data_IF_254061035828
#
_entry.id   IF_254061035828
#
_cell.length_a   1.000
_cell.length_b   1.000
_cell.length_c   1.000
_cell.angle_alpha   90.00
_cell.angle_beta   90.00
_cell.angle_gamma   90.00
#
_symmetry.space_group_name_H-M   'P 1'
#
loop_
_entity.id
_entity.type
_entity.pdbx_description
1 polymer ?
#
# COMPACT_ATOMS: atom_id res chain seq x y z
N UNK A 1 -16.76 6.94 17.85
CA UNK A 1 -16.70 6.49 16.63
C UNK A 1 -16.69 4.53 16.96
N UNK A 2 -17.55 3.48 16.76
CA UNK A 2 -16.61 2.22 17.17
C UNK A 2 -14.99 1.99 16.21
N UNK A 3 -14.43 1.32 16.43
CA UNK A 3 -13.47 0.98 15.54
C UNK A 3 -13.99 0.37 14.26
N UNK A 4 -15.27 -0.27 14.02
CA UNK A 4 -16.09 -0.78 13.11
C UNK A 4 -16.00 0.36 11.82
N UNK A 5 -16.59 1.67 12.35
CA UNK A 5 -16.43 2.85 11.64
C UNK A 5 -15.41 3.16 11.16
N UNK A 6 -14.56 3.28 12.53
CA UNK A 6 -12.96 3.97 11.62
C UNK A 6 -12.53 3.24 10.84
N UNK A 7 -12.46 1.96 10.81
CA UNK A 7 -11.81 1.01 9.32
C UNK A 7 -12.62 1.26 8.74
N UNK A 8 -13.89 1.03 8.03
CA UNK A 8 -14.67 1.34 7.22
C UNK A 8 -14.26 2.57 6.54
N UNK A 9 -14.24 4.00 7.49
CA UNK A 9 -14.22 5.66 7.16
C UNK A 9 -12.47 5.45 6.72
N UNK A 10 -12.02 4.51 7.16
CA UNK A 10 -10.29 4.85 6.85
C UNK A 10 -9.87 4.31 5.40
N UNK A 11 -10.60 2.89 4.97
CA UNK A 11 -10.76 2.52 3.40
C UNK A 11 -11.73 3.47 2.29
N UNK A 12 -12.54 3.90 3.02
CA UNK A 12 -13.07 5.13 2.22
C UNK A 12 -12.46 6.62 1.95
N UNK A 13 -11.62 6.60 2.80
CA UNK A 13 -10.89 7.93 2.64
C UNK A 13 -9.39 8.01 1.83
N UNK A 14 -8.61 6.60 2.05
CA UNK A 14 -7.29 6.40 1.53
C UNK A 14 -7.62 5.13 0.14
N UNK A 15 -9.28 4.91 0.13
CA UNK A 15 -9.73 4.18 -1.29
C UNK A 15 -8.71 4.41 -2.81
N UNK A 16 -8.34 5.80 -3.04
CA UNK A 16 -7.56 5.93 -3.90
C UNK A 16 -5.78 6.97 -3.78
N UNK A 17 -5.58 6.16 -2.59
CA UNK A 17 -4.57 6.93 -2.05
C UNK A 17 -4.62 8.54 -1.61
N UNK A 18 -3.52 8.95 -1.16
CA UNK A 18 -3.55 10.01 -1.54
C UNK A 18 -2.91 11.21 -2.53
N UNK A 19 -4.44 11.75 -3.19
CA UNK A 19 -4.08 12.35 -4.22
C UNK A 19 -4.54 13.98 -3.81
N UNK A 20 -3.26 14.35 -4.72
CA UNK A 20 -3.05 16.13 -4.85
C UNK A 20 -4.24 16.79 -4.85
N UNK A 21 -4.51 17.90 -4.11
CA UNK A 21 -5.77 18.85 -4.69
C UNK A 21 -5.49 18.86 -5.98
N UNK A 22 -6.55 19.55 -6.52
CA UNK A 22 -6.01 19.99 -8.13
C UNK A 22 -6.02 21.26 -8.48
N UNK A 23 -5.44 22.54 -6.82
CA UNK A 23 -4.83 23.28 -7.82
C UNK A 23 -3.32 23.59 -7.53
N UNK A 24 -2.75 23.03 -8.02
CA UNK A 24 -1.45 22.99 -8.57
C UNK A 24 -0.85 22.48 -10.45
N UNK A 25 -1.88 22.88 -10.97
CA UNK A 25 -1.75 21.94 -12.49
C UNK A 25 -0.63 22.72 -13.29
N UNK A 26 0.26 23.76 -12.43
CA UNK A 26 1.10 24.68 -12.99
C UNK A 26 2.59 24.87 -12.65
N UNK A 27 3.61 23.55 -11.87
CA UNK A 27 4.62 23.51 -12.11
C UNK A 27 4.89 21.97 -11.87
N UNK A 28 6.00 22.02 -13.23
CA UNK A 28 6.54 20.22 -13.50
C UNK A 28 7.52 20.18 -12.31
N UNK A 29 7.28 20.50 -11.19
CA UNK A 29 8.73 19.93 -10.16
C UNK A 29 7.43 18.92 -9.06
N UNK A 30 8.24 17.87 -9.84
CA UNK A 30 8.13 16.77 -8.61
C UNK A 30 9.02 16.67 -7.64
N UNK A 31 8.68 17.89 -6.34
CA UNK A 31 9.70 18.20 -5.61
C UNK A 31 8.43 18.49 -4.58
N UNK A 32 8.49 17.15 -3.27
CA UNK A 32 7.96 17.37 -2.05
C UNK A 32 6.81 17.79 -1.64
N UNK A 33 5.99 16.38 -1.86
CA UNK A 33 4.18 16.65 -1.84
C UNK A 33 4.72 16.35 -0.03
N UNK A 34 4.39 17.54 0.86
CA UNK A 34 5.05 17.52 2.06
C UNK A 34 3.65 16.76 2.68
N UNK A 35 3.70 15.96 3.98
CA UNK A 35 3.21 15.08 4.96
C UNK A 35 1.58 15.86 5.20
N UNK A 36 2.36 16.84 5.12
CA UNK A 36 0.89 18.29 5.82
C UNK A 36 0.26 18.56 4.29
N UNK A 37 0.07 18.31 3.31
CA UNK A 37 -0.64 18.38 2.07
C UNK A 37 -2.04 18.21 2.01
N UNK A 38 -2.34 16.67 2.79
CA UNK A 38 -3.27 15.87 3.17
C UNK A 38 -4.04 16.34 4.21
N UNK A 39 -4.73 17.44 4.74
CA UNK A 39 -5.16 17.76 5.86
C UNK A 39 -6.17 16.79 6.90
N UNK A 40 -7.34 15.76 5.47
CA UNK A 40 -8.10 15.69 5.97
C UNK A 40 -8.10 14.03 6.10
N UNK A 41 -6.67 13.42 5.29
CA UNK A 41 -6.25 12.46 5.67
C UNK A 41 -5.28 12.33 7.19
N UNK A 42 -4.78 12.89 7.30
CA UNK A 42 -3.91 13.04 8.38
C UNK A 42 -4.78 13.82 9.80
N UNK A 43 -5.70 14.42 9.67
CA UNK A 43 -6.09 15.04 10.52
C UNK A 43 -7.70 13.92 11.55
N UNK A 44 -7.91 12.80 10.31
CA UNK A 44 -8.70 11.95 10.61
C UNK A 44 -7.77 10.70 11.41
N UNK A 45 -6.66 10.82 10.79
CA UNK A 45 -5.48 9.59 11.73
C UNK A 45 -5.64 10.19 12.92
N UNK A 46 -5.02 11.22 13.22
CA UNK A 46 -4.75 12.04 14.50
C UNK A 46 -6.47 12.08 15.27
N UNK A 47 -7.05 11.84 14.92
CA UNK A 47 -8.52 11.53 15.93
C UNK A 47 -9.21 9.82 15.74
N UNK A 48 -8.43 9.26 15.50
CA UNK A 48 -9.05 7.74 15.52
C UNK A 48 -7.68 6.69 15.60
N UNK A 49 -6.22 6.92 15.29
CA UNK A 49 -4.80 6.10 15.52
C UNK A 49 -4.59 6.59 17.25
N UNK A 50 -4.05 5.96 17.62
CA UNK A 50 -2.92 6.36 18.90
C UNK A 50 -2.03 7.33 17.94
N UNK A 51 -1.28 7.98 18.89
CA UNK A 51 0.01 8.67 18.66
C UNK A 51 1.29 8.17 18.44
N UNK A 52 1.41 6.74 19.23
CA UNK A 52 2.49 5.99 18.64
C UNK A 52 1.76 4.89 18.00
N UNK A 53 0.93 4.69 16.96
CA UNK A 53 0.70 3.64 16.53
C UNK A 53 2.04 3.00 15.68
N UNK A 54 1.67 1.37 16.21
CA UNK A 54 2.65 0.89 15.18
C UNK A 54 1.78 0.30 14.13
N UNK A 55 3.67 0.30 13.44
CA UNK A 55 3.16 0.01 12.05
C UNK A 55 4.51 -1.32 11.48
N UNK A 56 4.29 -2.29 10.32
CA UNK A 56 5.36 -2.88 9.77
C UNK A 56 6.18 -1.97 9.76
N UNK A 57 6.34 -0.87 9.58
CA UNK A 57 7.86 -0.05 8.78
C UNK A 57 8.17 1.06 9.96
N UNK A 58 7.41 1.15 11.67
CA UNK A 58 7.71 2.17 12.25
C UNK A 58 6.53 2.51 12.89
N UNK A 59 6.44 3.71 13.41
CA UNK A 59 5.58 4.49 14.38
C UNK A 59 5.05 5.80 14.24
N UNK A 60 3.62 6.00 14.68
CA UNK A 60 3.34 7.27 14.63
C UNK A 60 2.41 7.46 13.32
N UNK A 61 1.59 8.58 13.32
CA UNK A 61 0.76 9.20 12.35
C UNK A 61 1.92 9.27 10.87
N UNK A 62 2.72 10.18 11.23
CA UNK A 62 3.66 10.74 10.29
C UNK A 62 4.22 9.53 9.78
N UNK A 63 5.04 8.05 10.05
CA UNK A 63 4.97 6.70 9.52
C UNK A 63 4.01 6.60 8.74
N UNK A 64 2.48 6.10 8.86
CA UNK A 64 1.73 6.30 8.09
C UNK A 64 1.31 7.10 6.90
N UNK A 65 1.32 8.09 7.14
CA UNK A 65 1.45 9.18 6.13
C UNK A 65 2.27 8.87 5.01
N UNK A 66 3.64 8.83 5.41
CA UNK A 66 4.61 8.35 4.57
C UNK A 66 4.83 6.68 3.89
N UNK A 67 4.09 6.14 4.21
CA UNK A 67 3.47 4.75 3.59
C UNK A 67 2.32 4.86 2.84
N UNK A 68 1.53 5.70 2.97
CA UNK A 68 0.21 6.30 2.18
C UNK A 68 1.16 7.05 0.64
N UNK A 69 1.63 7.76 0.92
CA UNK A 69 2.55 8.73 -0.26
C UNK A 69 3.69 7.80 -0.80
N UNK A 70 4.33 6.66 -0.13
CA UNK A 70 4.65 5.95 -1.57
C UNK A 70 3.81 5.23 -1.93
N UNK A 71 2.77 4.25 -1.51
CA UNK A 71 1.86 4.26 -1.92
C UNK A 71 1.24 4.08 -3.29
N UNK A 72 0.66 5.79 -2.95
CA UNK A 72 0.40 7.37 -3.95
C UNK A 72 1.37 6.81 -5.04
N UNK A 73 2.61 6.87 -4.92
CA UNK A 73 3.72 7.33 -5.95
C UNK A 73 3.77 6.35 -6.85
N UNK A 74 3.87 5.21 -5.69
CA UNK A 74 3.95 3.71 -7.20
C UNK A 74 3.09 3.23 -7.56
N UNK A 75 1.52 3.22 -7.12
CA UNK A 75 0.84 2.98 -8.05
C UNK A 75 -0.10 3.82 -8.77
N UNK A 76 -0.22 4.22 -9.82
CA UNK A 76 -1.28 4.73 -10.80
C UNK A 76 -2.31 4.16 -10.64
N UNK A 77 -3.59 4.89 -11.07
CA UNK A 77 -5.29 4.55 -10.70
C UNK A 77 -5.09 3.19 -9.50
N UNK A 78 -4.95 3.43 -8.45
CA UNK A 78 -4.53 3.07 -7.30
C UNK A 78 -6.27 2.81 -7.24
N UNK A 79 -6.63 1.78 -6.71
CA UNK A 79 -8.36 1.86 -6.29
C UNK A 79 -8.03 0.71 -5.08
N UNK A 80 -8.73 1.04 -4.17
CA UNK A 80 -8.73 -0.43 -2.74
C UNK A 80 -10.21 -0.48 -2.48
N UNK A 81 -10.25 -1.97 -2.26
CA UNK A 81 -11.88 -2.19 -2.21
C UNK A 81 -11.96 -2.84 -0.98
N UNK A 82 -12.50 -2.95 -0.20
CA UNK A 82 -13.08 -3.36 0.89
C UNK A 82 -13.59 -4.55 1.14
N UNK A 83 -13.44 -5.70 0.96
CA UNK A 83 -14.16 -7.15 0.41
C UNK A 83 -15.14 -7.63 1.70
N UNK A 84 -14.31 -7.73 2.64
CA UNK A 84 -14.89 -8.10 4.27
C UNK A 84 -13.96 -7.46 5.12
N UNK A 85 -14.83 -6.86 6.41
CA UNK A 85 -14.32 -6.50 7.34
C UNK A 85 -14.77 -7.47 8.56
N UNK A 86 -14.43 -7.97 9.34
CA UNK A 86 -14.46 -8.98 10.49
C UNK A 86 -13.74 -8.79 11.49
N UNK A 87 -14.60 -9.74 12.95
CA UNK A 87 -13.56 -9.61 13.91
C UNK A 87 -12.46 -10.70 13.89
N UNK A 88 -11.47 -10.18 14.22
CA UNK A 88 -9.78 -11.00 14.19
C UNK A 88 -9.89 -11.84 15.91
N UNK A 89 -8.45 -11.70 16.71
CA UNK A 89 -8.50 -12.23 17.85
C UNK A 89 -8.22 -11.38 18.67
N UNK A 90 -9.33 -11.45 19.88
CA UNK A 90 -9.34 -10.37 20.88
C UNK A 90 -9.74 -9.17 20.26
N UNK A 91 -9.38 -7.75 20.51
CA UNK A 91 -9.58 -6.62 20.44
C UNK A 91 -9.27 -6.38 18.64
N UNK A 92 -8.93 -7.17 17.83
CA UNK A 92 -8.79 -7.15 16.34
C UNK A 92 -9.73 -6.81 15.78
N UNK A 93 -9.52 -6.00 14.36
CA UNK A 93 -10.33 -6.27 13.24
C UNK A 93 -9.47 -6.63 12.43
N UNK A 94 -10.10 -7.37 11.39
CA UNK A 94 -9.09 -8.16 10.17
C UNK A 94 -10.02 -7.65 9.17
N UNK A 95 -9.29 -6.67 8.06
CA UNK A 95 -9.76 -6.33 6.55
C UNK A 95 -9.45 -7.11 6.00
N UNK A 96 -10.28 -7.53 4.85
CA UNK A 96 -9.75 -8.32 3.67
C UNK A 96 -10.27 -7.35 2.76
N UNK A 97 -9.01 -7.30 1.33
CA UNK A 97 -8.73 -5.86 0.82
C UNK A 97 -8.72 -6.23 -0.44
N UNK A 98 -9.49 -5.55 -1.79
CA UNK A 98 -8.53 -5.81 -3.35
C UNK A 98 -8.38 -4.56 -3.32
N UNK A 99 -6.83 -4.68 -3.51
CA UNK A 99 -6.17 -3.50 -4.22
C UNK A 99 -6.00 -3.60 -5.64
N UNK A 100 -6.26 -2.87 -6.64
CA UNK A 100 -6.12 -2.46 -7.71
C UNK A 100 -4.79 -1.43 -8.49
N UNK A 101 -4.36 -1.65 -9.09
CA UNK A 101 -3.25 -0.45 -9.46
C UNK A 101 -2.69 -1.15 -11.23
N UNK A 102 -2.89 -0.21 -11.88
CA UNK A 102 -2.04 -0.25 -13.29
C UNK A 102 -0.47 0.03 -13.20
N UNK A 103 0.46 -0.74 -13.82
CA UNK A 103 1.55 -0.83 -14.24
C UNK A 103 1.92 0.01 -14.86
N UNK A 104 2.13 1.12 -15.29
CA UNK A 104 2.61 2.11 -16.09
C UNK A 104 4.44 2.30 -16.38
N UNK A 105 5.01 2.45 -17.58
CA UNK A 105 6.28 2.60 -17.64
C UNK A 105 6.98 3.74 -16.52
N UNK A 106 6.63 4.74 -15.91
CA UNK A 106 6.92 5.23 -15.55
C UNK A 106 6.80 4.87 -13.98
N UNK A 107 5.85 3.61 -13.70
CA UNK A 107 5.54 3.09 -12.15
C UNK A 107 6.81 1.99 -12.14
N UNK A 108 7.14 1.28 -13.40
CA UNK A 108 8.14 0.37 -13.08
C UNK A 108 9.63 0.86 -12.53
N UNK A 109 10.00 1.80 -12.42
CA UNK A 109 11.56 2.41 -11.97
C UNK A 109 11.15 2.72 -10.40
N UNK A 110 9.72 2.96 -10.00
CA UNK A 110 9.50 3.04 -8.72
C UNK A 110 9.39 1.48 -7.66
N UNK A 111 8.44 0.81 -8.60
CA UNK A 111 7.96 -0.33 -8.08
C UNK A 111 9.39 -1.65 -8.34
N UNK A 112 9.90 -1.65 -9.36
CA UNK A 112 10.69 -2.58 -9.58
C UNK A 112 12.08 -1.97 -10.43
N UNK A 113 12.79 -1.06 -9.46
CA UNK A 113 13.92 -0.38 -10.21
C UNK A 113 15.28 -1.10 -10.59
N UNK A 114 15.06 -2.07 -10.24
CA UNK A 114 16.09 -2.85 -10.47
C UNK A 114 16.10 -3.59 -12.03
N UNK A 115 14.59 -3.65 -12.49
CA UNK A 115 14.62 -3.93 -13.89
C UNK A 115 15.04 -2.82 -14.79
N UNK A 116 15.04 -1.54 -14.49
CA UNK A 116 15.27 -0.76 -15.08
C UNK A 116 16.82 -0.27 -15.48
N UNK A 117 17.56 -0.88 -13.92
CA UNK A 117 18.79 -0.44 -14.11
C UNK A 117 19.85 -1.03 -15.00
N UNK A 118 19.62 -2.40 -15.28
CA UNK A 118 20.61 -3.16 -16.52
C UNK A 118 19.89 -3.55 -17.79
N UNK A 119 20.38 -3.14 -18.80
CA UNK A 119 20.21 -3.62 -20.13
C UNK A 119 20.61 -5.28 -20.67
N UNK A 120 20.32 -5.74 -19.60
CA UNK A 120 19.81 -7.31 -19.55
C UNK A 120 18.41 -7.83 -20.60
N UNK A 121 18.75 -7.92 -21.42
CA UNK A 121 17.65 -8.62 -22.30
C UNK A 121 16.32 -9.16 -22.29
N UNK A 122 16.82 -10.13 -20.75
CA UNK A 122 15.77 -10.71 -20.30
C UNK A 122 14.97 -9.62 -19.52
N UNK A 123 15.39 -8.59 -18.50
CA UNK A 123 14.78 -7.65 -17.86
C UNK A 123 13.96 -6.73 -18.54
N UNK A 124 14.44 -6.41 -20.20
CA UNK A 124 13.70 -5.55 -21.33
C UNK A 124 12.26 -6.56 -21.25
N UNK A 125 12.62 -7.78 -21.39
CA UNK A 125 11.05 -8.77 -21.25
C UNK A 125 10.70 -8.67 -20.45
N UNK A 126 10.93 -8.97 -19.05
CA UNK A 126 9.91 -8.70 -18.08
C UNK A 126 9.09 -7.67 -17.82
N UNK A 127 9.88 -6.14 -18.14
CA UNK A 127 9.57 -4.64 -18.35
C UNK A 127 7.79 -4.64 -19.50
N UNK A 128 8.67 -5.06 -20.96
CA UNK A 128 7.50 -5.35 -21.22
C UNK A 128 6.25 -6.21 -21.17
N UNK A 129 6.19 -7.26 -20.34
CA UNK A 129 5.13 -7.83 -19.91
C UNK A 129 4.57 -7.67 -18.53
N UNK A 130 5.06 -6.88 -18.42
CA UNK A 130 4.53 -5.88 -16.94
C UNK A 130 4.23 -4.48 -17.35
N UNK A 131 4.67 -3.88 -18.73
CA UNK A 131 3.75 -2.21 -18.48
C UNK A 131 2.24 -2.61 -19.11
N UNK A 132 1.34 -1.68 -18.73
CA UNK A 132 0.06 -1.53 -19.09
C UNK A 132 -0.75 -2.59 -18.53
N UNK A 133 -0.29 -3.78 -18.02
CA UNK A 133 -1.15 -4.45 -16.69
C UNK A 133 -1.67 -4.18 -15.56
N UNK A 134 -3.02 -4.64 -15.51
CA UNK A 134 -3.66 -4.17 -14.56
C UNK A 134 -3.57 -5.74 -13.02
N UNK A 135 -3.03 -4.76 -12.42
CA UNK A 135 -2.57 -5.90 -10.45
C UNK A 135 -3.49 -5.91 -10.55
N UNK A 136 -4.91 -7.15 -9.68
CA UNK A 136 -5.57 -7.45 -8.70
C UNK A 136 -4.83 -7.90 -7.68
N UNK A 137 -4.30 -7.05 -6.49
CA UNK A 137 -3.67 -7.62 -5.30
C UNK A 137 -4.34 -7.88 -4.06
N UNK A 138 -4.76 -9.36 -3.79
CA UNK A 138 -5.11 -9.26 -2.52
C UNK A 138 -4.36 -9.02 -1.45
N UNK A 139 -5.28 -8.37 -0.25
CA UNK A 139 -4.30 -7.97 0.54
C UNK A 139 -5.20 -8.32 2.65
N UNK A 140 -4.30 -8.17 3.49
CA UNK A 140 -4.97 -8.66 4.78
C UNK A 140 -4.65 -7.81 5.64
N UNK A 141 -4.98 -6.69 6.29
CA UNK A 141 -4.80 -5.64 7.13
C UNK A 141 -5.85 -6.12 8.38
N UNK A 142 -4.54 -6.36 9.49
CA UNK A 142 -4.88 -6.41 11.12
C UNK A 142 -5.01 -4.82 11.72
N UNK A 143 -6.22 -4.25 12.55
CA UNK A 143 -6.40 -3.69 13.24
C UNK A 143 -6.22 -3.78 14.70
N UNK A 144 -5.37 -3.27 15.43
CA UNK A 144 -6.03 -3.72 17.44
C UNK A 144 -6.04 -2.36 17.30
N UNK A 145 -7.18 -2.39 18.53
CA UNK A 145 -7.81 -1.51 18.66
C UNK A 145 -7.64 -1.18 20.60
N UNK A 146 -7.43 -0.13 20.68
CA UNK A 146 -7.54 -0.20 22.57
C UNK A 146 -9.37 -0.22 23.29
N UNK A 147 -9.27 -1.28 24.12
CA UNK A 147 -10.65 -1.40 24.68
C UNK A 147 -11.29 -0.45 25.47
N UNK A 148 -10.21 0.77 25.91
CA UNK A 148 -10.63 1.87 26.56
C UNK A 148 -11.03 2.76 25.59
N UNK A 149 -10.03 3.67 24.44
CA UNK A 149 -10.52 4.78 24.03
C UNK A 149 -11.18 4.21 22.42
N UNK A 150 -11.34 2.95 22.03
CA UNK A 150 -11.08 2.59 20.77
C UNK A 150 -10.42 3.06 19.77
N UNK A 151 -9.57 3.52 20.03
CA UNK A 151 -8.31 3.71 19.08
C UNK A 151 -7.26 3.04 18.83
N UNK A 152 -6.79 2.83 17.50
CA UNK A 152 -6.07 1.75 16.72
C UNK A 152 -4.95 2.20 16.99
N UNK A 153 -4.41 1.22 18.11
CA UNK A 153 -2.88 1.03 18.54
C UNK A 153 -1.98 0.46 17.43
N UNK A 154 -2.21 -0.43 16.46
CA UNK A 154 -1.44 -1.12 16.06
C UNK A 154 -1.92 -1.48 14.19
N UNK A 155 -1.15 -1.84 13.39
CA UNK A 155 -1.61 -1.82 11.78
C UNK A 155 -0.54 -2.83 11.49
N UNK A 156 -0.75 -3.68 11.31
CA UNK A 156 -0.29 -4.73 10.26
C UNK A 156 -0.88 -5.60 9.07
N UNK A 157 0.05 -5.30 7.88
CA UNK A 157 -0.69 -5.69 6.46
C UNK A 157 0.27 -6.85 5.58
N UNK A 158 -0.87 -7.48 4.73
CA UNK A 158 -0.01 -8.60 4.12
C UNK A 158 -0.41 -8.60 2.30
N UNK A 159 0.10 -8.58 1.57
CA UNK A 159 -0.83 -8.70 -0.02
C UNK A 159 0.78 -9.61 -0.52
N UNK A 160 -0.46 -10.01 -1.29
CA UNK A 160 -0.32 -11.45 -2.19
C UNK A 160 0.21 -10.69 -3.79
N UNK A 161 1.44 -10.28 -4.36
CA UNK A 161 1.94 -10.10 -5.25
C UNK A 161 1.96 -11.11 -6.13
N UNK A 162 2.61 -12.47 -5.17
CA UNK A 162 3.09 -13.71 -5.95
C UNK A 162 1.70 -14.05 -7.46
N UNK A 163 0.76 -14.30 -6.76
CA UNK A 163 -0.28 -14.54 -7.23
C UNK A 163 -0.76 -13.81 -8.53
N UNK A 164 -0.97 -12.73 -8.53
CA UNK A 164 -1.24 -11.64 -10.06
C UNK A 164 0.59 -11.67 -10.92
N UNK A 165 1.40 -11.51 -10.15
CA UNK A 165 2.45 -11.88 -11.24
C UNK A 165 2.84 -12.97 -12.14
N UNK A 166 2.72 -14.15 -11.03
CA UNK A 166 2.17 -15.48 -12.22
C UNK A 166 1.14 -15.61 -12.56
N UNK A 167 0.49 -14.98 -12.67
CA UNK A 167 -0.81 -15.12 -13.74
C UNK A 167 -0.22 -14.33 -15.46
N UNK A 168 0.56 -13.19 -15.03
CA UNK A 168 1.08 -12.16 -16.24
C UNK A 168 2.34 -12.73 -16.39
N UNK A 169 3.09 -13.36 -16.08
CA UNK A 169 5.05 -14.18 -15.93
C UNK A 169 4.86 -15.33 -16.30
N UNK A 170 3.98 -16.61 -16.02
CA UNK A 170 3.52 -18.26 -16.19
C UNK A 170 4.74 -18.67 -15.44
N UNK A 171 5.69 -18.15 -15.09
CA UNK A 171 6.41 -19.10 -14.44
C UNK A 171 6.92 -18.69 -13.47
N UNK A 172 7.59 -19.23 -12.46
CA UNK A 172 8.27 -18.63 -11.08
C UNK A 172 9.44 -18.18 -10.88
N UNK A 173 10.44 -18.21 -11.77
CA UNK A 173 11.66 -17.87 -12.37
C UNK A 173 11.62 -16.28 -12.43
N UNK A 174 10.78 -16.01 -13.23
CA UNK A 174 10.39 -14.66 -13.67
C UNK A 174 9.88 -13.92 -12.32
N UNK A 175 9.09 -14.54 -11.63
CA UNK A 175 8.20 -13.70 -11.01
C UNK A 175 9.45 -13.74 -9.88
N UNK A 176 9.83 -14.73 -9.17
CA UNK A 176 11.52 -14.16 -8.44
C UNK A 176 12.00 -13.53 -8.73
N UNK A 177 12.85 -13.43 -9.91
CA UNK A 177 12.79 -12.18 -10.86
C UNK A 177 12.77 -10.81 -10.56
N UNK A 178 11.50 -10.36 -10.80
CA UNK A 178 10.71 -9.20 -10.18
C UNK A 178 10.41 -8.94 -9.10
N UNK A 179 10.36 -9.76 -8.02
CA UNK A 179 10.04 -9.57 -6.73
C UNK A 179 11.26 -9.91 -6.73
N UNK A 180 12.41 -9.92 -6.28
CA UNK A 180 13.23 -10.05 -5.65
C UNK A 180 14.61 -8.80 -5.60
N UNK A 181 14.21 -7.58 -6.17
CA UNK A 181 14.22 -6.44 -6.01
C UNK A 181 13.44 -5.26 -5.47
N UNK A 182 12.24 -5.87 -5.62
CA UNK A 182 10.93 -5.30 -5.86
C UNK A 182 10.90 -4.09 -4.28
N UNK A 183 10.90 -2.68 -4.61
CA UNK A 183 10.11 -1.86 -3.63
C UNK A 183 9.11 -1.89 -2.50
N UNK A 184 8.22 -2.97 -3.40
CA UNK A 184 6.94 -3.20 -2.91
C UNK A 184 7.36 -4.28 -2.51
N UNK A 185 8.50 -5.28 -2.02
CA UNK A 185 8.22 -6.36 -1.09
C UNK A 185 8.51 -5.83 0.36
N UNK A 186 7.14 -6.51 0.87
CA UNK A 186 6.91 -6.29 2.05
C UNK A 186 7.41 -7.08 2.82
N UNK A 187 8.08 -7.18 3.88
CA UNK A 187 8.88 -8.41 4.37
C UNK A 187 7.64 -9.67 4.79
N UNK A 188 8.59 -10.62 4.67
CA UNK A 188 7.99 -11.94 4.76
C UNK A 188 7.91 -12.21 6.29
N UNK A 189 6.93 -11.51 7.40
CA UNK A 189 7.16 -12.33 8.73
C UNK A 189 7.33 -13.48 8.88
N UNK A 190 8.40 -14.20 8.86
CA UNK A 190 8.66 -15.62 9.41
C UNK A 190 8.15 -15.74 10.96
N UNK A 191 6.91 -15.69 11.33
CA UNK A 191 6.55 -16.50 12.28
C UNK A 191 7.75 -17.32 12.52
N UNK A 192 8.44 -17.38 13.67
CA UNK A 192 8.71 -18.42 14.46
C UNK A 192 7.93 -18.72 15.38
N UNK A 193 7.99 -20.12 15.82
CA UNK A 193 7.21 -21.07 16.35
C UNK A 193 7.36 -20.34 18.22
#
# INVERSE_FOLDING_TARGET
MTSWNVVAEYFRLFRYGLKAPPSVENSRSTESLSSYAYPTHRNFLQATVAEDIVLDRGFGVDALMEDWKSISLHHQDLNISLVRLENGIGNSLVATVQAHCKISEDSIGHIFPHLVDDDDGEHARLVTKLVGQSLGIPCTICFVCDDATEEIVSMHYTSDMMTPLMRILGNLEDVSRVLGGSSAQLPVTGFSD
#
